data_IF_159054230374
#
_entry.id   IF_159054230374
#
_cell.length_a   1.000
_cell.length_b   1.000
_cell.length_c   1.000
_cell.angle_alpha   90.00
_cell.angle_beta   90.00
_cell.angle_gamma   90.00
#
_symmetry.space_group_name_H-M   'P 1'
#
loop_
_entity.id
_entity.type
_entity.pdbx_description
1 polymer ?
#
# COMPACT_ATOMS: atom_id res chain seq x y z
N UNK A 1 -11.95 -6.39 -15.40
CA UNK A 1 -13.27 -5.30 -14.98
C UNK A 1 -13.12 -5.15 -13.79
N UNK A 2 -13.53 -4.01 -13.35
CA UNK A 2 -13.29 -3.66 -11.84
C UNK A 2 -14.44 -4.16 -11.11
N UNK A 3 -14.00 -5.04 -9.70
CA UNK A 3 -14.80 -5.79 -8.79
C UNK A 3 -14.92 -4.74 -7.96
N UNK A 4 -15.94 -4.93 -6.53
CA UNK A 4 -16.18 -4.73 -5.31
C UNK A 4 -15.72 -5.90 -4.06
N UNK A 5 -14.86 -5.97 -3.80
CA UNK A 5 -14.43 -7.34 -2.94
C UNK A 5 -14.30 -6.81 -1.40
N UNK A 6 -15.43 -7.31 -0.67
CA UNK A 6 -15.16 -6.96 0.88
C UNK A 6 -15.39 -8.16 1.68
N UNK A 7 -14.29 -8.14 2.59
CA UNK A 7 -14.02 -9.38 3.89
C UNK A 7 -15.56 -9.25 4.71
N UNK A 8 -16.02 -8.42 5.33
CA UNK A 8 -17.06 -8.15 6.00
C UNK A 8 -16.72 -7.92 7.01
N UNK A 9 -17.67 -8.91 8.00
CA UNK A 9 -17.22 -9.19 9.83
C UNK A 9 -15.93 -9.98 9.98
N UNK A 10 -15.52 -10.18 10.99
CA UNK A 10 -13.90 -10.70 11.37
C UNK A 10 -12.85 -10.56 10.94
N UNK A 11 -11.66 -11.14 11.23
CA UNK A 11 -10.27 -10.94 10.83
C UNK A 11 -10.15 -11.73 9.30
N UNK A 12 -9.88 -10.47 8.22
CA UNK A 12 -10.51 -11.42 6.76
C UNK A 12 -8.91 -11.62 6.03
N UNK A 13 -8.68 -12.05 4.99
CA UNK A 13 -8.11 -11.87 3.74
C UNK A 13 -8.49 -11.76 2.83
N UNK A 14 -8.25 -10.67 2.09
CA UNK A 14 -9.12 -9.90 0.55
C UNK A 14 -8.26 -9.92 -0.50
N UNK A 15 -7.93 -10.41 -1.21
CA UNK A 15 -6.48 -10.18 -2.98
C UNK A 15 -7.64 -9.70 -3.77
N UNK A 16 -7.49 -9.06 -4.51
CA UNK A 16 -8.02 -8.29 -5.15
C UNK A 16 -6.82 -7.93 -6.44
N UNK A 17 -7.26 -8.03 -7.94
CA UNK A 17 -6.31 -7.91 -8.78
C UNK A 17 -6.51 -6.72 -10.09
N UNK A 18 -6.19 -5.74 -10.50
CA UNK A 18 -6.44 -5.06 -11.36
C UNK A 18 -6.50 -3.94 -10.43
N UNK A 19 -7.97 -3.27 -11.20
CA UNK A 19 -8.88 -2.38 -10.96
C UNK A 19 -10.04 -2.01 -9.70
N UNK A 20 -10.11 -3.66 -9.09
CA UNK A 20 -10.93 -3.37 -7.86
C UNK A 20 -10.83 -2.52 -6.96
N UNK A 21 -11.92 -2.41 -6.24
CA UNK A 21 -12.60 -1.85 -4.55
C UNK A 21 -12.23 -2.85 -3.71
N UNK A 22 -11.43 -2.55 -2.75
CA UNK A 22 -11.16 -3.99 -1.63
C UNK A 22 -11.45 -3.35 -0.41
N UNK A 23 -12.50 -3.77 0.34
CA UNK A 23 -12.57 -3.70 1.93
C UNK A 23 -12.67 -4.48 2.86
N UNK A 24 -11.98 -4.48 3.87
CA UNK A 24 -11.87 -5.25 4.52
C UNK A 24 -13.41 -5.56 5.73
N UNK A 25 -13.66 -4.21 6.17
CA UNK A 25 -14.40 -4.40 6.75
C UNK A 25 -14.90 -4.36 8.02
N UNK A 26 -15.32 -5.03 9.43
CA UNK A 26 -14.56 -4.83 10.23
C UNK A 26 -13.97 -6.23 11.12
N UNK A 27 -12.61 -5.58 11.77
CA UNK A 27 -11.93 -6.90 11.95
C UNK A 27 -10.39 -6.47 11.73
N UNK A 28 -9.37 -7.22 12.40
CA UNK A 28 -7.74 -6.86 11.58
C UNK A 28 -7.43 -8.08 10.77
N UNK A 29 -7.92 -7.29 9.24
CA UNK A 29 -8.01 -7.37 7.84
C UNK A 29 -6.73 -7.17 7.37
N UNK A 30 -5.86 -8.45 6.29
CA UNK A 30 -5.24 -7.76 5.40
C UNK A 30 -5.43 -8.06 4.14
N UNK A 31 -5.28 -6.71 3.62
CA UNK A 31 -6.10 -6.56 2.01
C UNK A 31 -4.57 -5.96 1.45
N UNK A 32 -4.44 -7.06 -0.09
CA UNK A 32 -3.27 -7.71 -0.77
C UNK A 32 -3.93 -6.77 -2.18
N UNK A 33 -2.98 -5.92 -2.58
CA UNK A 33 -2.92 -5.03 -3.86
C UNK A 33 -1.99 -5.50 -4.62
N UNK A 34 -1.82 -5.33 -5.83
CA UNK A 34 -0.58 -5.03 -6.86
C UNK A 34 -0.53 -3.56 -7.50
N UNK A 35 0.78 -3.39 -7.87
CA UNK A 35 1.09 -1.90 -8.41
C UNK A 35 2.06 -2.78 -9.12
N UNK A 36 2.14 -1.83 -10.26
CA UNK A 36 2.12 -2.23 -12.01
C UNK A 36 1.62 -2.94 -12.51
N UNK A 37 1.48 -2.90 -13.97
CA UNK A 37 0.56 -3.83 -14.81
C UNK A 37 -0.11 -3.11 -15.40
N UNK A 38 -0.59 -3.75 -16.52
CA UNK A 38 -1.48 -3.62 -17.59
C UNK A 38 -2.71 -3.10 -17.32
N UNK A 39 -3.77 -2.11 -17.88
CA UNK A 39 -3.84 -0.66 -18.41
C UNK A 39 -4.37 0.22 -17.72
N UNK A 40 -3.64 1.52 -18.54
CA UNK A 40 -3.82 2.46 -17.74
C UNK A 40 -5.07 3.47 -17.06
N UNK A 41 -4.20 4.26 -16.09
CA UNK A 41 -5.07 5.46 -15.07
C UNK A 41 -5.86 5.06 -13.90
N UNK A 42 -5.93 4.04 -14.15
CA UNK A 42 -7.47 3.95 -13.12
C UNK A 42 -6.40 2.75 -11.40
N UNK A 43 -6.57 3.22 -10.34
CA UNK A 43 -6.11 3.00 -9.07
C UNK A 43 -7.33 1.36 -8.66
N UNK A 44 -6.35 1.08 -8.39
CA UNK A 44 -7.15 0.22 -7.28
C UNK A 44 -6.69 0.46 -5.60
N UNK A 45 -8.29 0.49 -4.84
CA UNK A 45 -8.62 1.26 -3.94
C UNK A 45 -8.65 0.10 -2.87
N UNK A 46 -8.12 0.52 -1.79
CA UNK A 46 -7.83 -0.37 -0.15
C UNK A 46 -8.83 0.69 0.49
N UNK A 47 -9.32 -0.12 1.69
CA UNK A 47 -10.28 0.21 2.46
C UNK A 47 -10.05 -0.74 3.27
N UNK A 48 -9.43 -0.04 4.77
CA UNK A 48 -9.21 -1.23 6.02
C UNK A 48 -10.18 -1.62 6.41
N UNK A 49 -11.12 -0.26 6.89
CA UNK A 49 -12.21 -0.65 8.08
C UNK A 49 -12.20 -0.20 9.20
N UNK A 50 -12.67 -0.74 9.86
CA UNK A 50 -12.31 -1.23 11.49
C UNK A 50 -11.18 -1.75 11.86
N UNK A 51 -10.29 -1.49 12.46
CA UNK A 51 -9.49 -2.66 12.94
C UNK A 51 -8.08 -2.50 12.96
N UNK A 52 -7.54 -3.14 13.20
CA UNK A 52 -5.82 -3.29 12.92
C UNK A 52 -5.55 -3.85 11.36
N UNK A 53 -5.53 -2.81 10.54
CA UNK A 53 -5.62 -3.61 9.01
C UNK A 53 -4.04 -3.88 8.74
N UNK A 54 -3.68 -4.62 7.92
CA UNK A 54 -2.37 -4.78 7.05
C UNK A 54 -2.91 -4.59 5.89
N UNK A 55 -2.32 -3.40 4.67
CA UNK A 55 -2.04 -3.27 3.47
C UNK A 55 -0.87 -3.81 3.04
N UNK A 56 -1.09 -4.73 2.12
CA UNK A 56 0.16 -5.49 1.13
C UNK A 56 0.28 -4.78 -0.30
N UNK A 57 1.18 -4.13 -0.50
CA UNK A 57 1.65 -3.77 -2.00
C UNK A 57 2.34 -4.17 -2.63
N UNK A 58 2.05 -5.06 -3.54
CA UNK A 58 2.89 -6.20 -4.43
C UNK A 58 3.13 -5.41 -5.73
N UNK A 59 4.93 -5.45 -6.02
CA UNK A 59 5.38 -5.10 -7.15
C UNK A 59 5.05 -5.74 -8.45
N UNK A 60 4.46 -5.59 -9.40
CA UNK A 60 4.47 -6.51 -10.59
C UNK A 60 4.54 -5.78 -12.07
N UNK A 61 5.58 -4.50 -11.57
CA UNK A 61 6.28 -4.03 -12.90
C UNK A 61 7.11 -4.84 -13.58
N UNK A 62 7.73 -5.67 -13.35
CA UNK A 62 8.18 -6.48 -14.17
C UNK A 62 7.89 -7.24 -15.05
N UNK A 63 6.52 -7.60 -14.32
CA UNK A 63 5.97 -8.99 -15.20
C UNK A 63 4.87 -8.33 -16.38
N UNK A 64 5.13 -6.73 -16.40
CA UNK A 64 4.31 -6.37 -17.60
C UNK A 64 4.11 -4.98 -17.88
N UNK A 65 3.82 -4.31 -19.08
CA UNK A 65 4.13 -2.68 -19.22
C UNK A 65 2.81 -2.35 -18.46
N UNK A 66 2.37 -1.34 -17.71
CA UNK A 66 1.56 -0.45 -17.62
C UNK A 66 1.97 0.37 -16.12
N UNK A 67 1.21 1.30 -15.72
CA UNK A 67 0.97 2.20 -14.56
C UNK A 67 -0.02 1.74 -14.09
N UNK A 68 -0.32 0.77 -13.16
CA UNK A 68 -1.25 1.23 -11.88
C UNK A 68 -0.89 1.79 -11.09
N UNK A 69 -1.76 2.16 -9.84
CA UNK A 69 -1.37 2.81 -8.90
C UNK A 69 -2.16 2.21 -7.50
N UNK A 70 -2.15 2.52 -6.40
CA UNK A 70 -2.88 1.60 -5.59
C UNK A 70 -3.14 3.34 -4.46
N UNK A 71 -4.37 3.00 -3.96
CA UNK A 71 -4.67 4.26 -3.22
C UNK A 71 -5.34 3.53 -2.07
N UNK A 72 -4.97 4.16 -0.71
CA UNK A 72 -5.52 3.38 0.62
C UNK A 72 -6.12 4.64 1.64
N UNK A 73 -7.97 4.55 1.58
CA UNK A 73 -8.27 5.73 1.45
C UNK A 73 -8.84 5.86 3.06
N UNK A 74 -8.28 5.30 4.01
CA UNK A 74 -8.27 5.10 5.49
C UNK A 74 -7.61 4.72 6.51
N UNK A 75 -6.22 4.89 6.17
CA UNK A 75 -5.09 4.36 6.41
C UNK A 75 -5.33 5.11 7.71
N UNK A 76 -5.34 4.42 9.09
CA UNK A 76 -4.47 4.94 10.12
C UNK A 76 -3.72 4.76 10.47
N UNK A 77 -2.59 5.95 10.49
CA UNK A 77 -0.67 5.27 11.84
C UNK A 77 -0.85 4.78 12.81
N UNK A 78 -1.92 5.22 13.53
CA UNK A 78 -1.83 4.58 15.00
C UNK A 78 -2.63 3.28 15.01
N UNK A 79 -3.06 2.79 14.46
CA UNK A 79 -3.74 0.98 13.92
C UNK A 79 -2.58 0.09 12.75
N UNK A 80 -2.89 0.78 11.90
CA UNK A 80 -2.51 0.15 10.72
C UNK A 80 -1.24 0.24 10.50
N UNK A 81 -1.18 -0.89 9.57
CA UNK A 81 0.14 -1.12 8.75
C UNK A 81 0.31 -1.43 7.29
N UNK A 82 1.45 -0.59 6.54
CA UNK A 82 1.31 -0.99 5.48
C UNK A 82 2.78 -1.55 5.02
N UNK A 83 2.95 -3.11 4.21
CA UNK A 83 4.11 -3.20 3.63
C UNK A 83 3.99 -3.21 2.18
N UNK A 84 5.30 -2.79 1.42
CA UNK A 84 5.21 -2.29 0.07
C UNK A 84 6.49 -3.32 -0.29
N UNK A 85 6.50 -4.34 -1.37
CA UNK A 85 7.38 -4.36 -2.06
C UNK A 85 8.10 -3.87 -2.73
N UNK A 86 9.37 -4.04 -2.63
CA UNK A 86 10.84 -3.12 -3.73
C UNK A 86 10.78 -2.91 -4.84
N UNK A 87 10.20 -2.00 -5.65
CA UNK A 87 10.33 -2.07 -7.07
C UNK A 87 11.97 -2.37 -7.62
N UNK A 88 11.88 -3.46 -8.24
CA UNK A 88 13.31 -3.93 -8.76
C UNK A 88 13.94 -5.08 -7.87
N UNK A 89 13.38 -5.04 -6.47
CA UNK A 89 14.39 -5.57 -5.43
C UNK A 89 15.34 -4.88 -4.99
N UNK A 90 16.45 -5.96 -3.97
CA UNK A 90 17.52 -5.25 -2.95
C UNK A 90 17.10 -4.64 -2.47
N UNK A 91 18.74 -4.30 -1.37
CA UNK A 91 18.36 -4.04 0.17
C UNK A 91 17.75 -2.27 0.15
N UNK A 92 16.60 -2.27 0.65
CA UNK A 92 15.92 -0.50 0.46
C UNK A 92 17.01 0.31 1.94
N UNK A 93 16.89 1.41 1.25
CA UNK A 93 17.75 2.43 1.94
C UNK A 93 16.78 4.14 1.91
N UNK A 94 15.96 4.34 1.16
CA UNK A 94 14.86 5.38 1.60
C UNK A 94 13.56 5.49 0.80
N UNK A 95 12.67 5.69 1.45
CA UNK A 95 11.12 6.14 1.51
C UNK A 95 11.51 7.56 1.57
N UNK A 96 10.57 8.37 0.56
CA UNK A 96 9.84 9.79 0.42
C UNK A 96 8.49 9.73 0.60
N UNK A 97 8.35 10.81 1.59
CA UNK A 97 6.24 10.71 1.92
C UNK A 97 6.27 12.30 1.17
N UNK A 98 5.66 12.09 0.18
CA UNK A 98 5.44 13.88 -0.81
C UNK A 98 3.67 13.69 -0.62
N UNK A 99 3.31 15.24 0.41
CA UNK A 99 2.18 15.84 0.08
C UNK A 99 1.94 16.52 -0.70
N UNK A 100 1.06 15.71 -1.40
CA UNK A 100 0.71 16.41 -3.11
C UNK A 100 -0.38 17.60 -2.99
N UNK A 101 -1.80 17.51 -2.02
CA UNK A 101 -2.64 18.18 -1.62
C UNK A 101 -3.16 18.01 0.17
N UNK A 102 -4.00 18.88 0.59
CA UNK A 102 -4.67 18.32 1.70
C UNK A 102 -5.22 17.21 2.06
N UNK A 103 -5.49 16.19 1.08
CA UNK A 103 -5.78 14.91 1.56
C UNK A 103 -4.94 13.69 1.11
N UNK A 104 -3.93 14.45 -0.12
CA UNK A 104 -3.28 12.72 -0.43
C UNK A 104 -1.79 13.08 0.18
N UNK A 105 -0.96 11.89 0.44
CA UNK A 105 0.42 11.26 0.82
C UNK A 105 1.05 10.51 -0.08
N UNK A 106 1.28 10.68 -1.32
CA UNK A 106 2.63 9.78 -2.37
C UNK A 106 3.82 9.53 -1.58
N UNK A 107 3.77 7.91 -1.23
CA UNK A 107 4.71 7.14 -1.06
C UNK A 107 5.71 6.92 -2.29
N UNK A 108 6.99 7.62 -2.06
CA UNK A 108 8.18 6.72 -3.32
C UNK A 108 8.40 6.07 -2.51
N UNK A 109 9.52 5.27 -3.22
CA UNK A 109 11.04 3.86 -3.11
C UNK A 109 11.62 4.43 -4.23
N UNK A 110 12.64 4.81 -3.45
CA UNK A 110 13.72 5.66 -4.80
C UNK A 110 13.53 6.20 -6.29
N UNK A 111 12.36 7.31 -5.45
CA UNK A 111 11.93 8.43 -6.74
C UNK A 111 10.89 7.26 -7.13
N UNK A 112 10.69 5.92 -7.29
CA UNK A 112 9.29 5.35 -7.66
C UNK A 112 7.95 5.65 -6.66
N UNK A 113 6.91 5.97 -7.67
CA UNK A 113 5.64 6.18 -7.02
C UNK A 113 5.41 4.81 -6.60
N UNK A 114 5.03 3.85 -5.50
CA UNK A 114 4.59 2.70 -5.26
C UNK A 114 3.08 2.69 -4.43
N UNK A 115 2.70 3.63 -3.61
CA UNK A 115 1.20 4.00 -2.91
C UNK A 115 1.10 5.50 -2.74
N UNK A 116 -0.39 5.86 -2.71
CA UNK A 116 -1.08 6.74 -1.83
C UNK A 116 -1.67 6.40 -1.01
N UNK A 117 -1.24 7.53 0.34
CA UNK A 117 -2.19 7.65 1.72
C UNK A 117 -3.35 8.39 1.03
N UNK A 118 -4.72 8.70 1.29
CA UNK A 118 -5.47 9.39 1.50
C UNK A 118 -5.87 9.89 3.04
N UNK A 119 -6.08 11.04 3.35
CA UNK A 119 -6.23 11.38 4.99
C UNK A 119 -5.53 11.52 5.81
N UNK A 120 -4.19 10.77 5.16
CA UNK A 120 -2.96 10.16 6.74
C UNK A 120 -2.70 11.39 7.37
N UNK A 121 -2.78 11.26 8.83
CA UNK A 121 -1.86 12.47 9.50
C UNK A 121 -0.55 11.96 9.42
N UNK A 122 0.24 12.78 9.19
CA UNK A 122 1.94 12.24 8.69
C UNK A 122 2.42 11.97 10.68
N UNK A 123 1.84 13.33 11.19
CA UNK A 123 2.69 13.22 12.78
C UNK A 123 1.93 11.56 13.36
N UNK A 124 1.15 11.09 12.93
CA UNK A 124 0.64 9.94 13.95
C UNK A 124 1.96 8.81 12.98
N UNK A 125 2.26 8.72 11.86
CA UNK A 125 3.32 8.03 11.31
C UNK A 125 4.60 7.24 12.49
N UNK A 126 4.94 6.28 12.53
CA UNK A 126 6.07 5.92 13.20
C UNK A 126 6.89 4.64 12.16
N UNK A 127 8.17 4.75 12.59
CA UNK A 127 9.07 3.87 12.02
C UNK A 127 8.72 1.95 11.78
N UNK A 128 7.22 1.57 12.44
CA UNK A 128 7.17 0.62 12.54
C UNK A 128 6.10 0.42 11.43
N UNK A 129 5.26 1.55 10.44
CA UNK A 129 3.89 1.48 10.15
C UNK A 129 4.01 1.07 8.83
N UNK A 130 5.33 2.01 8.00
CA UNK A 130 5.37 1.43 6.64
C UNK A 130 6.91 0.22 6.68
N UNK A 131 6.42 -1.03 6.43
CA UNK A 131 7.22 -2.00 6.11
C UNK A 131 8.28 -2.42 4.49
N UNK A 132 9.06 -2.45 4.04
CA UNK A 132 9.59 -2.41 2.81
C UNK A 132 9.98 -4.19 2.44
N UNK A 133 9.67 -5.11 1.76
CA UNK A 133 9.60 -5.91 1.81
C UNK A 133 10.30 -6.28 0.24
N UNK A 134 11.70 -6.68 0.65
CA UNK A 134 12.62 -7.00 -0.24
C UNK A 134 12.14 -8.89 -0.87
N UNK A 135 11.80 -8.84 -2.23
CA UNK A 135 11.39 -9.80 -2.65
C UNK A 135 12.64 -10.98 -3.09
N UNK A 136 13.68 -10.48 -3.34
CA UNK A 136 14.61 -10.88 -3.70
C UNK A 136 15.54 -11.58 -2.96
N UNK A 137 15.37 -10.99 -1.85
CA UNK A 137 16.33 -11.87 -0.61
C UNK A 137 14.95 -12.25 0.22
N UNK A 138 15.01 -13.47 1.15
CA UNK A 138 14.25 -14.05 2.31
C UNK A 138 14.40 -13.28 3.20
N UNK A 139 13.48 -11.85 3.52
CA UNK A 139 14.04 -11.09 4.64
C UNK A 139 13.75 -9.58 4.34
N UNK A 140 12.36 -9.19 5.24
CA UNK A 140 12.15 -7.79 5.62
C UNK A 140 13.05 -7.18 5.95
N UNK A 141 13.48 -6.29 5.11
CA UNK A 141 14.00 -4.88 5.30
C UNK A 141 13.23 -3.61 5.86
N UNK A 142 13.27 -3.34 7.01
CA UNK A 142 12.70 -2.08 7.55
C UNK A 142 13.33 -0.30 7.23
N UNK A 143 12.58 -0.07 6.04
CA UNK A 143 13.14 1.41 6.27
C UNK A 143 12.78 2.60 7.29
N UNK A 144 13.73 3.40 7.80
CA UNK A 144 13.26 4.21 8.71
C UNK A 144 12.69 5.24 7.74
N UNK A 145 11.53 6.05 8.37
CA UNK A 145 10.50 7.37 7.86
C UNK A 145 11.49 8.36 8.38
N UNK A 146 11.98 8.75 7.25
CA UNK A 146 12.64 10.32 6.79
C UNK A 146 11.58 11.33 7.05
N UNK A 147 10.84 12.08 7.78
CA UNK A 147 10.02 13.31 7.74
C UNK A 147 11.12 14.32 7.24
N UNK A 148 10.65 15.01 6.59
CA UNK A 148 11.03 15.88 6.04
C UNK A 148 10.49 17.03 6.76
#
# INVERSE_FOLDING_TARGET
MRQDLSGGTGNDVVIGAGLDRISGGSGDDVLVAQNGGTNDWDAQILIGGSGSDLFVVEDMTSLAPGEYRVEILDFNGLEDRLVLDLPDGGSATNLRLTVLDDSYVQIECRGVPVTTLRGVNLTDLSVGDILLRDTSEDGYDYAQIVAG
#
